data_IF_754355191242
#
_entry.id   IF_754355191242
#
_cell.length_a   1.000
_cell.length_b   1.000
_cell.length_c   1.000
_cell.angle_alpha   90.00
_cell.angle_beta   90.00
_cell.angle_gamma   90.00
#
_symmetry.space_group_name_H-M   'P 1'
#
loop_
_entity.id
_entity.type
_entity.pdbx_description
1 polymer ?
#
# COMPACT_ATOMS: atom_id res chain seq x y z
N UNK A 1 -3.73 8.55 -5.41
CA UNK A 1 -4.18 7.88 -3.89
C UNK A 1 -4.97 7.92 -3.63
N UNK A 2 -5.44 9.44 -2.55
CA UNK A 2 -6.74 9.69 -1.99
C UNK A 2 -7.78 9.57 -2.52
N UNK A 3 -8.37 10.32 -3.50
CA UNK A 3 -9.25 9.78 -4.33
C UNK A 3 -9.83 8.06 -4.74
N UNK A 4 -8.73 7.31 -4.63
CA UNK A 4 -9.04 6.22 -4.85
C UNK A 4 -9.43 5.34 -4.17
N UNK A 5 -8.57 5.72 -2.56
CA UNK A 5 -8.89 5.14 -0.92
C UNK A 5 -10.30 5.59 -0.83
N UNK A 6 -10.74 6.91 -1.30
CA UNK A 6 -12.04 6.99 -0.79
C UNK A 6 -13.01 6.60 -1.37
N UNK A 7 -12.55 6.04 -2.90
CA UNK A 7 -13.53 5.11 -3.91
C UNK A 7 -13.71 3.47 -3.01
N UNK A 8 -12.25 2.84 -2.59
CA UNK A 8 -12.34 1.43 -2.29
C UNK A 8 -13.05 1.70 -0.73
N UNK A 9 -12.88 2.89 -0.24
CA UNK A 9 -14.17 3.14 1.37
C UNK A 9 -14.92 2.42 1.28
N UNK A 10 -15.60 3.35 0.02
CA UNK A 10 -17.39 3.38 -0.16
C UNK A 10 -17.81 1.77 -1.10
N UNK A 11 -17.02 1.26 -1.67
CA UNK A 11 -17.24 0.34 -1.91
C UNK A 11 -17.23 -1.06 -0.74
N UNK A 12 -16.36 -1.40 -0.21
CA UNK A 12 -15.55 -1.99 0.20
C UNK A 12 -16.50 -1.78 1.67
N UNK A 13 -17.17 -0.55 2.53
CA UNK A 13 -18.19 -0.17 3.66
C UNK A 13 -19.44 -0.90 3.30
N UNK A 14 -19.97 -1.22 2.09
CA UNK A 14 -21.19 -1.84 1.93
C UNK A 14 -21.22 -3.46 1.59
N UNK A 15 -20.38 -3.66 2.04
CA UNK A 15 -19.95 -5.12 1.99
C UNK A 15 -19.38 -5.46 3.13
N UNK A 16 -19.12 -7.50 2.83
CA UNK A 16 -18.57 -8.16 4.21
C UNK A 16 -16.79 -8.00 4.38
N UNK A 17 -16.48 -6.80 3.60
CA UNK A 17 -15.16 -6.52 3.38
C UNK A 17 -13.87 -5.63 4.14
N UNK A 18 -14.95 -4.89 4.48
CA UNK A 18 -14.39 -3.54 5.55
C UNK A 18 -13.20 -4.21 6.63
N UNK A 19 -12.77 -5.29 7.08
CA UNK A 19 -11.60 -5.92 7.58
C UNK A 19 -10.61 -5.69 6.75
N UNK A 20 -10.42 -5.90 5.15
CA UNK A 20 -9.37 -5.53 3.58
C UNK A 20 -9.46 -4.23 3.63
N UNK A 21 -10.06 -3.15 3.82
CA UNK A 21 -9.81 -2.29 3.62
C UNK A 21 -8.90 -1.37 5.16
N UNK A 22 -9.51 -2.07 6.10
CA UNK A 22 -8.94 -1.23 7.58
C UNK A 22 -7.59 -2.16 7.30
N UNK A 23 -7.24 -3.32 6.92
CA UNK A 23 -6.05 -3.82 7.17
C UNK A 23 -4.73 -3.41 6.03
N UNK A 24 -5.59 -2.79 4.90
CA UNK A 24 -4.65 -1.79 3.47
C UNK A 24 -4.02 -0.70 4.41
N UNK A 25 -5.43 0.23 5.41
CA UNK A 25 -5.12 1.55 5.77
C UNK A 25 -4.29 1.74 6.96
N UNK A 26 -3.90 0.01 7.72
CA UNK A 26 -2.64 0.23 8.88
C UNK A 26 -1.46 -0.16 8.01
N UNK A 27 -1.42 -1.05 6.98
CA UNK A 27 -0.64 -1.39 6.05
C UNK A 27 0.14 0.09 6.12
N UNK A 28 -0.95 0.95 5.12
CA UNK A 28 -0.25 2.24 4.60
C UNK A 28 0.28 2.51 5.48
N UNK A 29 -0.35 2.84 6.71
CA UNK A 29 0.64 4.02 8.15
C UNK A 29 1.78 3.26 8.22
N UNK A 30 1.54 2.12 8.49
CA UNK A 30 3.02 1.14 8.82
C UNK A 30 4.40 1.60 7.98
N UNK A 31 3.84 1.94 6.73
CA UNK A 31 5.13 2.24 5.37
C UNK A 31 5.24 3.69 5.83
N UNK A 32 3.99 4.90 5.90
CA UNK A 32 4.48 6.18 6.74
C UNK A 32 5.19 6.50 8.05
N UNK A 33 5.10 5.29 8.77
CA UNK A 33 5.91 5.02 9.99
C UNK A 33 7.63 4.86 10.10
N UNK A 34 7.75 3.78 9.03
CA UNK A 34 8.70 3.09 8.77
C UNK A 34 9.58 4.51 8.08
N UNK A 35 8.64 5.83 7.10
CA UNK A 35 9.48 6.45 6.29
C UNK A 35 10.11 7.35 7.81
N UNK A 36 9.09 8.01 8.57
CA UNK A 36 9.58 8.70 9.45
C UNK A 36 10.55 7.99 10.68
N UNK A 37 10.68 6.77 10.66
CA UNK A 37 11.90 6.45 11.47
C UNK A 37 13.06 6.39 10.43
N UNK A 38 12.95 6.32 9.54
CA UNK A 38 14.21 6.66 8.45
C UNK A 38 14.70 8.38 8.61
N UNK A 39 13.92 8.65 8.67
CA UNK A 39 14.54 10.25 8.79
C UNK A 39 14.83 10.33 9.66
N UNK A 40 14.26 10.14 10.87
CA UNK A 40 15.23 10.36 12.57
C UNK A 40 16.07 9.23 12.56
N UNK A 41 16.58 8.62 12.09
CA UNK A 41 17.61 7.90 11.81
C UNK A 41 18.30 8.37 11.31
N UNK A 42 18.52 8.91 10.40
CA UNK A 42 19.42 9.62 8.72
C UNK A 42 20.03 11.53 9.74
N UNK A 43 18.65 11.36 10.95
CA UNK A 43 19.24 12.50 11.34
C UNK A 43 19.95 12.75 12.54
N UNK A 44 19.92 11.47 13.09
CA UNK A 44 20.94 10.80 14.24
C UNK A 44 22.41 10.55 13.46
N UNK A 45 22.87 9.73 12.19
CA UNK A 45 23.77 9.70 11.71
C UNK A 45 24.65 10.94 11.38
N UNK A 46 23.51 11.65 10.67
CA UNK A 46 24.18 13.14 10.53
C UNK A 46 24.96 13.89 11.09
N UNK A 47 24.29 13.72 12.72
CA UNK A 47 24.85 14.05 13.95
C UNK A 47 25.95 13.37 14.28
N UNK A 48 26.21 12.23 14.01
CA UNK A 48 27.07 11.62 14.32
C UNK A 48 28.34 12.00 13.48
N UNK A 49 28.16 12.61 12.67
CA UNK A 49 29.28 13.13 11.34
C UNK A 49 29.17 12.03 9.89
N UNK A 50 28.32 11.18 10.12
CA UNK A 50 28.08 10.25 8.56
C UNK A 50 27.29 11.54 7.86
N UNK A 51 28.29 10.81 6.60
CA UNK A 51 27.33 11.54 5.09
C UNK A 51 25.92 11.47 4.71
N UNK A 52 25.09 11.87 4.57
CA UNK A 52 23.58 11.55 3.85
C UNK A 52 24.03 11.35 2.34
N UNK A 53 23.99 10.78 1.69
CA UNK A 53 24.05 10.27 0.43
C UNK A 53 22.23 10.75 -0.10
N UNK A 54 22.20 11.72 -0.56
CA UNK A 54 21.12 12.39 -0.94
C UNK A 54 20.04 11.41 -2.09
N UNK A 55 21.08 10.37 -3.22
CA UNK A 55 20.38 9.67 -3.69
C UNK A 55 20.23 8.56 -3.31
N UNK A 56 20.41 8.08 -2.49
CA UNK A 56 20.05 7.11 -1.40
C UNK A 56 18.42 7.21 -0.87
N UNK A 57 18.55 8.48 -0.31
CA UNK A 57 17.26 9.20 0.27
C UNK A 57 16.51 8.61 -0.44
N UNK A 58 16.59 10.02 -1.88
CA UNK A 58 15.78 9.67 -2.66
C UNK A 58 14.89 8.47 -3.31
N UNK A 59 16.02 7.36 -3.48
CA UNK A 59 16.12 5.92 -3.99
C UNK A 59 14.58 5.28 -3.02
N UNK A 60 15.09 5.67 -1.36
CA UNK A 60 14.64 4.87 -0.70
C UNK A 60 12.74 5.74 -0.64
N UNK A 61 12.92 6.87 -0.47
CA UNK A 61 11.07 7.21 -0.50
C UNK A 61 10.33 7.13 -1.78
N UNK A 62 11.13 7.05 -3.06
CA UNK A 62 10.71 6.94 -4.43
C UNK A 62 10.28 5.29 -4.21
N UNK A 63 11.15 4.20 -3.66
CA UNK A 63 10.57 2.63 -3.62
C UNK A 63 9.07 2.65 -2.48
N UNK A 64 9.12 3.18 -1.43
CA UNK A 64 8.12 3.68 -0.53
C UNK A 64 6.52 3.93 -1.29
N UNK A 65 6.88 4.72 -2.48
CA UNK A 65 6.04 5.75 -2.66
C UNK A 65 5.36 4.21 -3.97
N UNK A 66 6.24 3.21 -4.79
CA UNK A 66 6.26 2.60 -5.66
C UNK A 66 5.70 1.23 -5.03
N UNK A 67 5.87 0.41 -4.06
CA UNK A 67 5.29 -0.02 -2.91
C UNK A 67 3.79 0.17 -2.33
N UNK A 68 3.68 1.36 -1.94
CA UNK A 68 2.18 2.06 -1.54
C UNK A 68 1.25 1.77 -3.01
N UNK A 69 1.84 2.13 -4.00
CA UNK A 69 0.98 2.23 -5.06
C UNK A 69 0.62 1.05 -5.26
N UNK A 70 1.73 -0.05 -5.58
CA UNK A 70 1.35 -1.62 -5.52
C UNK A 70 0.38 -2.41 -4.89
N UNK A 71 0.76 -1.78 -3.20
CA UNK A 71 -0.33 -2.16 -2.54
C UNK A 71 -1.80 -1.94 -3.05
N UNK A 72 -2.10 -0.71 -2.96
CA UNK A 72 -3.41 0.01 -3.37
C UNK A 72 -4.10 -0.45 -4.85
N UNK A 73 -2.89 -0.92 -5.76
CA UNK A 73 -3.08 -1.80 -7.09
C UNK A 73 -3.73 -3.15 -6.98
N UNK A 74 -3.02 -3.85 -6.02
CA UNK A 74 -3.40 -4.86 -5.00
C UNK A 74 -4.66 -5.17 -4.54
N UNK A 75 -5.14 -3.91 -3.77
CA UNK A 75 -6.42 -4.31 -3.24
C UNK A 75 -7.42 -3.97 -4.29
N UNK A 76 -7.54 -2.84 -5.27
CA UNK A 76 -8.42 -2.99 -6.25
C UNK A 76 -8.44 -3.98 -6.94
N UNK A 77 -7.54 -4.74 -7.29
CA UNK A 77 -7.91 -5.67 -8.30
C UNK A 77 -8.41 -6.92 -7.25
N UNK A 78 -8.21 -7.02 -5.74
CA UNK A 78 -8.75 -7.85 -5.19
C UNK A 78 -10.54 -7.90 -4.96
N UNK A 79 -10.66 -6.68 -4.76
CA UNK A 79 -12.10 -5.68 -4.64
C UNK A 79 -12.97 -6.43 -6.10
N UNK A 80 -12.02 -6.14 -7.18
CA UNK A 80 -12.40 -6.90 -8.70
C UNK A 80 -13.13 -8.02 -8.47
N UNK A 81 -11.69 -8.82 -7.95
CA UNK A 81 -12.14 -10.22 -7.63
C UNK A 81 -13.37 -10.69 -7.19
N UNK A 82 -13.61 -10.35 -5.71
CA UNK A 82 -14.81 -10.52 -4.81
C UNK A 82 -15.98 -9.56 -5.31
N UNK A 83 -16.43 -8.58 -6.08
CA UNK A 83 -17.38 -7.95 -6.45
C UNK A 83 -17.75 -9.07 -7.64
N UNK A 84 -17.24 -9.62 -8.37
CA UNK A 84 -17.20 -10.92 -9.73
C UNK A 84 -18.12 -12.10 -9.04
N UNK A 85 -19.92 -11.53 -9.25
CA UNK A 85 -20.84 -12.73 -9.52
C UNK A 85 -20.91 -13.42 -10.38
N UNK A 86 -20.50 -14.02 -10.95
CA UNK A 86 -20.14 -15.55 -11.72
C UNK A 86 -20.35 -15.55 -13.15
N UNK A 87 -19.52 -13.90 -13.37
CA UNK A 87 -19.53 -13.87 -15.05
C UNK A 87 -18.62 -15.12 -15.67
N UNK A 88 -19.44 -15.90 -16.72
CA UNK A 88 -18.36 -17.06 -16.85
C UNK A 88 -17.37 -16.32 -17.86
N UNK A 89 -17.23 -15.32 -18.34
CA UNK A 89 -16.03 -14.82 -19.24
C UNK A 89 -14.94 -14.31 -18.07
N UNK A 90 -15.26 -13.67 -16.51
CA UNK A 90 -14.56 -12.88 -16.40
C UNK A 90 -12.87 -13.68 -15.90
N UNK A 91 -12.18 -12.82 -16.45
CA UNK A 91 -10.74 -13.46 -15.68
C UNK A 91 -10.41 -13.04 -14.88
N UNK A 92 -10.04 -13.80 -13.31
CA UNK A 92 -9.59 -13.25 -12.15
C UNK A 92 -7.89 -12.56 -12.24
N UNK A 93 -7.88 -11.67 -11.27
CA UNK A 93 -7.02 -11.22 -11.27
C UNK A 93 -5.61 -12.09 -10.25
N UNK A 94 -6.45 -13.06 -9.08
CA UNK A 94 -5.95 -13.86 -8.78
C UNK A 94 -6.25 -15.01 -8.50
N UNK A 95 -5.78 -15.96 -8.70
CA UNK A 95 -5.79 -17.47 -7.94
C UNK A 95 -6.66 -17.48 -6.77
N UNK A 96 -7.72 -18.38 -6.53
CA UNK A 96 -8.12 -18.76 -5.27
C UNK A 96 -7.08 -19.78 -4.27
N UNK A 97 -6.68 -19.46 -3.31
CA UNK A 97 -5.69 -20.04 -2.10
C UNK A 97 -4.90 -20.62 -2.83
N UNK A 98 -4.58 -19.35 -2.94
CA UNK A 98 -2.69 -19.58 -3.64
C UNK A 98 -1.63 -20.23 -1.92
N UNK A 99 -1.09 -20.85 -2.57
CA UNK A 99 -0.53 -21.77 -1.75
C UNK A 99 1.11 -21.20 -1.86
#
# INVERSE_FOLDING_TARGET
>A
MNTRMKQLEDRLSNQQHKDLFLQTMHTLKAIDDLADQHRRFQSMQAISGVKIIGTEEALFYETLTQVKEEIVSTLEKTVKDLEHKGDKNYTKNFKDGVE
#
